data_IF_739291094704
#
_entry.id   IF_739291094704
#
_cell.length_a   1.000
_cell.length_b   1.000
_cell.length_c   1.000
_cell.angle_alpha   90.00
_cell.angle_beta   90.00
_cell.angle_gamma   90.00
#
_symmetry.space_group_name_H-M   'P 1'
#
loop_
_entity.id
_entity.type
_entity.pdbx_description
1 polymer ?
#
# COMPACT_ATOMS: atom_id res chain seq x y z
N UNK A 1 12.00 -17.40 6.44
CA UNK A 1 11.29 -15.99 7.20
C UNK A 1 11.26 -16.11 8.89
N UNK A 2 10.72 -15.34 9.58
CA UNK A 2 10.21 -15.52 10.55
C UNK A 2 9.00 -16.83 11.15
N UNK A 3 8.35 -16.18 10.21
CA UNK A 3 7.13 -16.63 9.24
C UNK A 3 7.20 -18.67 9.34
N UNK A 4 8.27 -18.68 8.16
CA UNK A 4 8.77 -19.77 8.15
C UNK A 4 9.12 -20.80 9.18
N UNK A 5 10.01 -20.34 10.21
CA UNK A 5 10.44 -20.90 10.99
C UNK A 5 9.21 -20.88 12.44
N UNK A 6 8.51 -20.01 12.48
CA UNK A 6 7.25 -20.40 13.73
C UNK A 6 6.17 -21.68 13.12
N UNK A 7 5.68 -21.60 11.37
CA UNK A 7 5.51 -22.70 10.96
C UNK A 7 5.96 -23.88 11.22
N UNK A 8 7.18 -24.10 11.17
CA UNK A 8 8.16 -25.11 11.53
C UNK A 8 7.80 -25.46 12.65
N UNK A 9 8.01 -24.87 13.42
CA UNK A 9 7.46 -25.22 14.99
C UNK A 9 5.73 -25.34 15.60
N UNK A 10 5.57 -24.65 14.73
CA UNK A 10 3.87 -25.40 15.14
C UNK A 10 3.51 -26.60 14.37
N UNK A 11 3.66 -27.12 12.93
CA UNK A 11 4.16 -28.66 12.69
C UNK A 11 4.88 -29.34 13.94
N UNK A 12 6.06 -29.08 13.83
CA UNK A 12 6.18 -30.00 15.22
C UNK A 12 5.97 -30.14 16.52
N UNK A 13 5.18 -29.81 17.44
CA UNK A 13 4.53 -29.05 18.45
C UNK A 13 3.05 -29.75 17.88
N UNK A 14 2.28 -29.22 16.84
CA UNK A 14 1.34 -30.30 16.22
C UNK A 14 1.77 -32.01 16.13
N UNK A 15 2.69 -32.10 15.80
CA UNK A 15 2.89 -33.62 16.11
C UNK A 15 3.06 -34.63 16.94
N UNK A 16 3.58 -33.44 18.33
CA UNK A 16 3.94 -33.80 19.29
C UNK A 16 2.60 -33.83 20.28
N UNK A 17 1.59 -32.88 20.19
CA UNK A 17 0.31 -32.99 20.86
C UNK A 17 -0.81 -33.61 20.47
N UNK A 18 -0.90 -33.88 18.87
CA UNK A 18 -1.98 -33.88 18.23
C UNK A 18 -3.14 -33.49 18.28
N UNK A 19 -3.61 -32.03 18.72
CA UNK A 19 -4.02 -31.08 18.83
C UNK A 19 -3.83 -29.70 17.63
N UNK A 20 -4.49 -29.34 17.12
CA UNK A 20 -4.28 -28.14 16.13
C UNK A 20 -3.52 -27.00 17.36
N UNK A 21 -2.57 -26.79 16.81
CA UNK A 21 -1.79 -25.35 17.78
C UNK A 21 -2.60 -24.19 17.19
N UNK A 22 -3.36 -23.45 17.89
CA UNK A 22 -3.71 -22.20 17.62
C UNK A 22 -2.26 -21.48 17.00
N UNK A 23 -2.58 -20.57 15.90
CA UNK A 23 -1.45 -18.96 15.62
C UNK A 23 -2.21 -17.90 16.31
N UNK A 24 -1.54 -17.65 17.04
CA UNK A 24 -1.44 -16.48 17.77
C UNK A 24 -0.80 -15.48 17.17
N UNK A 25 -0.13 -15.68 16.38
CA UNK A 25 0.57 -14.19 16.03
C UNK A 25 0.41 -13.13 15.38
N UNK A 26 0.58 -12.02 15.31
CA UNK A 26 0.27 -10.78 14.22
C UNK A 26 1.85 -10.67 13.89
N UNK A 27 1.76 -11.03 12.40
CA UNK A 27 3.12 -10.74 11.54
C UNK A 27 3.21 -9.41 11.13
N UNK A 28 2.38 -9.03 10.80
CA UNK A 28 2.74 -7.68 10.80
C UNK A 28 3.34 -6.56 11.62
N UNK A 29 3.12 -6.57 13.25
CA UNK A 29 4.16 -6.62 14.22
C UNK A 29 4.93 -7.12 14.80
N UNK A 30 5.70 -7.36 14.02
CA UNK A 30 7.28 -8.44 14.44
C UNK A 30 8.05 -6.71 14.94
N UNK A 31 8.28 -7.30 15.79
CA UNK A 31 8.84 -5.67 16.40
C UNK A 31 10.62 -5.54 15.73
N UNK A 32 10.56 -4.34 15.69
CA UNK A 32 11.85 -3.50 15.24
C UNK A 32 12.78 -3.23 16.41
N UNK A 33 13.71 -3.07 16.03
CA UNK A 33 15.07 -3.54 17.42
C UNK A 33 15.75 -1.93 16.62
N UNK A 34 15.84 -0.85 17.87
CA UNK A 34 16.80 0.13 17.60
C UNK A 34 18.50 0.22 17.83
N UNK A 35 18.82 0.51 17.45
CA UNK A 35 20.79 0.65 17.82
C UNK A 35 20.78 2.21 17.77
N UNK A 36 21.40 2.66 19.15
CA UNK A 36 21.64 4.12 18.77
C UNK A 36 23.21 4.25 18.30
N UNK A 37 23.56 5.14 16.83
CA UNK A 37 24.55 5.05 16.33
C UNK A 37 24.65 7.34 16.69
N UNK A 38 26.25 7.46 16.16
CA UNK A 38 26.22 8.82 15.90
C UNK A 38 26.29 9.36 14.26
N UNK A 39 25.18 10.25 14.00
CA UNK A 39 25.18 10.23 12.55
C UNK A 39 24.80 11.89 12.54
N UNK A 40 25.79 12.69 11.54
CA UNK A 40 26.01 13.68 11.66
C UNK A 40 24.65 14.54 11.18
N UNK A 41 24.08 14.27 9.83
CA UNK A 41 23.07 14.54 8.74
C UNK A 41 22.15 14.48 9.49
N UNK A 42 21.10 14.98 9.26
CA UNK A 42 19.49 15.20 8.62
C UNK A 42 19.29 13.76 8.25
N UNK A 43 18.62 12.96 8.14
CA UNK A 43 17.99 11.77 7.67
C UNK A 43 16.72 11.33 7.51
N UNK A 44 16.08 11.22 6.35
CA UNK A 44 14.68 10.63 6.22
C UNK A 44 14.56 9.08 6.06
N UNK A 45 13.89 8.74 6.97
CA UNK A 45 13.70 7.27 6.60
C UNK A 45 12.44 7.20 6.49
N UNK A 46 12.64 6.01 4.93
CA UNK A 46 11.53 5.61 4.45
C UNK A 46 10.83 4.56 4.89
N UNK A 47 9.24 3.96 5.45
CA UNK A 47 9.59 2.51 5.96
C UNK A 47 8.21 1.93 4.38
N UNK A 48 8.99 0.80 3.99
CA UNK A 48 7.67 0.55 2.54
C UNK A 48 8.36 -0.98 2.51
N UNK A 49 7.07 -1.54 2.26
CA UNK A 49 6.91 -3.45 2.37
C UNK A 49 7.99 -3.82 1.77
N UNK A 50 8.38 -3.11 -0.25
CA UNK A 50 9.41 -3.81 -0.83
C UNK A 50 9.69 -2.83 -1.53
N UNK A 51 10.42 -2.42 -2.71
CA UNK A 51 10.80 -2.24 -3.65
C UNK A 51 10.74 -2.97 -5.41
N UNK A 52 10.49 -4.11 -4.87
CA UNK A 52 9.90 -5.16 -6.56
C UNK A 52 9.20 -4.79 -7.37
N UNK A 53 9.24 -5.06 -8.24
CA UNK A 53 8.59 -4.71 -9.48
C UNK A 53 7.01 -5.02 -9.26
N UNK A 54 7.09 -6.07 -8.99
CA UNK A 54 5.76 -6.89 -8.39
C UNK A 54 4.95 -6.51 -7.55
N UNK A 55 5.69 -5.87 -6.35
CA UNK A 55 5.08 -4.78 -5.29
C UNK A 55 4.86 -3.40 -5.50
N UNK A 56 5.62 -3.06 -6.16
CA UNK A 56 5.78 -1.46 -6.76
C UNK A 56 4.66 -1.09 -7.73
N UNK A 57 3.03 -1.06 -6.70
CA UNK A 57 1.68 -0.68 -7.52
C UNK A 57 1.57 0.92 -6.83
N UNK A 58 0.83 1.15 -7.48
CA UNK A 58 -0.33 2.55 -6.54
C UNK A 58 0.47 3.44 -5.75
N UNK A 59 0.24 2.40 -4.48
CA UNK A 59 1.13 3.15 -3.49
C UNK A 59 1.85 3.33 -2.93
N UNK A 60 2.92 2.09 -3.12
CA UNK A 60 4.14 1.92 -2.70
C UNK A 60 4.98 3.09 -3.80
N UNK A 61 4.74 3.30 -5.58
CA UNK A 61 5.38 3.79 -6.07
C UNK A 61 4.99 5.14 -5.97
N UNK A 62 3.54 5.86 -5.38
CA UNK A 62 3.46 6.83 -5.07
C UNK A 62 4.32 7.39 -3.83
N UNK A 63 4.27 6.44 -2.91
CA UNK A 63 5.03 6.99 -1.44
C UNK A 63 6.71 6.95 -1.99
N UNK A 64 7.38 6.36 -2.56
CA UNK A 64 8.60 6.53 -2.85
C UNK A 64 9.08 7.90 -4.08
N UNK A 65 7.89 8.35 -5.17
CA UNK A 65 7.99 9.69 -5.71
C UNK A 65 7.97 10.67 -4.78
N UNK A 66 6.94 10.56 -3.36
CA UNK A 66 6.87 11.19 -2.53
C UNK A 66 7.98 11.78 -1.67
N UNK A 67 8.31 10.63 -1.42
CA UNK A 67 9.94 10.37 -0.90
C UNK A 67 11.11 11.11 -1.00
N UNK A 68 11.12 11.00 -2.79
CA UNK A 68 12.17 11.46 -3.50
C UNK A 68 12.09 12.94 -3.24
N UNK A 69 10.73 13.33 -3.75
CA UNK A 69 10.60 14.81 -3.73
C UNK A 69 11.18 15.51 -2.24
N UNK A 70 10.00 15.23 -1.37
CA UNK A 70 10.72 15.29 -0.01
C UNK A 70 12.08 15.50 0.49
N UNK A 71 12.27 14.62 0.45
CA UNK A 71 14.05 14.34 0.47
C UNK A 71 15.36 15.65 -0.06
N UNK A 72 14.74 15.85 -1.09
CA UNK A 72 15.47 16.80 -2.19
C UNK A 72 15.04 18.78 -1.54
N UNK A 73 14.04 17.94 -1.39
CA UNK A 73 13.39 20.10 -0.82
C UNK A 73 14.38 20.18 0.15
N UNK A 74 13.92 18.99 1.56
CA UNK A 74 14.63 19.64 2.72
C UNK A 74 16.30 19.38 2.65
N UNK A 75 16.89 18.80 1.87
CA UNK A 75 18.03 18.38 1.97
C UNK A 75 18.84 17.35 2.87
N UNK A 76 18.04 16.41 2.73
CA UNK A 76 17.89 15.47 3.90
C UNK A 76 18.85 14.10 3.19
N UNK A 77 19.50 13.78 3.79
CA UNK A 77 19.78 12.00 3.69
C UNK A 77 18.55 11.35 3.34
N UNK A 78 18.78 10.01 2.60
CA UNK A 78 17.60 9.31 2.53
C UNK A 78 18.21 7.96 2.79
N UNK A 79 17.32 7.16 3.77
CA UNK A 79 17.16 6.22 3.60
C UNK A 79 15.68 5.14 3.53
N UNK A 80 16.21 4.22 2.51
CA UNK A 80 14.65 3.38 2.39
C UNK A 80 14.81 2.35 3.30
N UNK A 81 13.89 1.69 4.36
CA UNK A 81 13.63 0.47 5.04
C UNK A 81 12.75 -0.35 4.60
N UNK A 82 13.11 -2.07 3.93
CA UNK A 82 12.47 -2.57 3.44
C UNK A 82 11.89 -3.57 4.55
N UNK A 83 10.65 -3.92 5.05
CA UNK A 83 10.09 -4.41 5.97
C UNK A 83 9.86 -5.50 5.95
N UNK A 84 8.95 -5.63 4.51
CA UNK A 84 8.34 -7.39 4.39
C UNK A 84 8.76 -8.25 3.24
N UNK A 85 9.72 -7.45 2.56
CA UNK A 85 10.44 -8.58 1.29
C UNK A 85 12.00 -7.85 1.10
N UNK A 86 12.80 -8.73 0.92
CA UNK A 86 14.16 -8.48 0.71
C UNK A 86 14.46 -7.79 -1.11
N UNK A 87 14.86 -7.43 -1.19
CA UNK A 87 14.96 -6.85 -2.73
C UNK A 87 15.30 -8.05 -3.59
N UNK A 88 14.50 -8.11 -5.07
CA UNK A 88 15.40 -8.68 -5.47
C UNK A 88 16.33 -8.25 -7.09
N UNK A 89 17.12 -9.11 -7.80
CA UNK A 89 18.06 -8.68 -8.60
C UNK A 89 17.74 -7.45 -9.30
N UNK A 90 16.45 -7.59 -9.71
CA UNK A 90 16.22 -6.74 -10.86
C UNK A 90 15.50 -5.04 -9.98
N UNK A 91 15.06 -5.07 -9.00
CA UNK A 91 15.76 -3.99 -8.05
C UNK A 91 16.71 -3.03 -7.22
N UNK A 92 17.38 -4.70 -7.13
CA UNK A 92 19.44 -4.11 -6.92
C UNK A 92 19.84 -3.31 -7.92
N UNK A 93 19.61 -3.82 -9.61
CA UNK A 93 20.09 -3.33 -10.30
C UNK A 93 19.30 -2.18 -10.68
N UNK A 94 18.19 -1.71 -10.58
CA UNK A 94 17.67 -0.60 -10.41
C UNK A 94 17.86 0.39 -9.53
N UNK A 95 18.09 0.30 -8.41
CA UNK A 95 18.62 1.50 -7.35
C UNK A 95 20.19 1.59 -7.00
N UNK A 96 20.55 0.21 -7.76
CA UNK A 96 22.59 0.54 -7.51
C UNK A 96 22.90 1.57 -7.99
N UNK A 97 22.38 2.22 -8.46
CA UNK A 97 22.98 3.49 -9.50
C UNK A 97 22.84 4.86 -8.51
N UNK A 98 21.66 4.83 -7.35
CA UNK A 98 21.33 6.24 -6.87
C UNK A 98 21.82 5.66 -5.16
N UNK A 99 21.81 4.55 -4.77
CA UNK A 99 21.58 4.16 -3.15
C UNK A 99 22.60 3.24 -3.17
N UNK A 100 23.28 3.20 -1.95
CA UNK A 100 24.12 1.76 -1.99
C UNK A 100 22.83 0.83 -0.99
N UNK A 101 22.85 -0.39 -1.18
CA UNK A 101 22.36 -1.43 -0.24
C UNK A 101 23.50 -1.28 0.95
N UNK A 102 23.16 -1.39 2.44
CA UNK A 102 23.52 -1.53 3.68
C UNK A 102 22.56 -2.85 4.45
N UNK A 103 23.22 -3.80 4.99
CA UNK A 103 23.15 -4.95 6.01
C UNK A 103 22.40 -3.43 7.25
N UNK A 104 21.39 -4.15 7.93
CA UNK A 104 20.95 -3.57 8.99
C UNK A 104 22.07 -3.18 10.52
N UNK A 105 22.86 -4.25 10.32
CA UNK A 105 23.88 -4.69 11.09
C UNK A 105 24.84 -3.66 10.99
N UNK A 106 25.38 -3.24 10.01
CA UNK A 106 26.41 -1.83 9.66
C UNK A 106 25.92 -0.29 10.29
N UNK A 107 27.17 0.18 10.66
CA UNK A 107 26.88 1.48 11.00
C UNK A 107 27.23 2.77 10.11
N UNK A 108 26.39 2.61 8.99
CA UNK A 108 26.92 2.98 7.23
C UNK A 108 26.47 4.53 7.57
N UNK A 109 27.52 5.56 6.94
CA UNK A 109 27.10 6.96 7.27
C UNK A 109 27.13 7.21 5.50
N UNK A 110 26.86 6.61 4.39
CA UNK A 110 26.65 6.70 3.06
C UNK A 110 25.41 7.45 3.38
N UNK A 111 24.89 8.61 2.54
CA UNK A 111 23.91 9.63 2.63
C UNK A 111 22.77 9.21 1.79
N UNK A 112 22.79 8.07 0.58
CA UNK A 112 21.73 7.34 0.23
C UNK A 112 21.56 6.11 0.55
N UNK A 113 21.11 5.64 1.31
CA UNK A 113 21.03 3.94 1.81
C UNK A 113 19.76 2.94 1.33
N UNK A 114 19.71 1.93 0.68
CA UNK A 114 18.26 1.02 1.32
C UNK A 114 18.60 -0.12 2.10
N UNK A 115 17.78 -0.20 2.96
CA UNK A 115 18.38 -1.34 4.22
C UNK A 115 17.32 -2.57 3.77
N UNK A 116 17.44 -3.43 3.54
CA UNK A 116 16.83 -4.60 3.66
C UNK A 116 16.44 -5.28 4.97
N UNK A 117 15.26 -5.30 5.56
CA UNK A 117 14.81 -5.49 7.00
C UNK A 117 13.58 -6.27 7.38
N UNK A 118 13.37 -7.39 5.97
CA UNK A 118 12.26 -8.16 6.10
C UNK A 118 12.44 -9.19 7.12
N UNK A 119 13.90 -9.91 7.84
CA UNK A 119 14.05 -10.62 8.35
C UNK A 119 15.15 -9.88 9.25
N UNK A 120 13.77 -9.68 10.51
CA UNK A 120 14.53 -8.99 11.86
C UNK A 120 14.89 -9.69 13.21
N UNK A 121 15.67 -10.66 12.62
CA UNK A 121 15.39 -11.72 13.97
C UNK A 121 17.26 -11.40 14.53
N UNK A 122 17.31 -10.85 15.46
CA UNK A 122 18.51 -10.38 16.04
C UNK A 122 19.39 -9.76 15.20
N UNK A 123 19.00 -8.70 14.73
CA UNK A 123 19.19 -7.26 13.86
C UNK A 123 18.56 -6.16 14.63
N UNK A 124 18.98 -5.26 14.19
CA UNK A 124 18.93 -3.80 14.71
C UNK A 124 19.17 -2.83 13.50
N UNK A 125 18.37 -1.69 13.49
CA UNK A 125 18.37 -0.52 12.58
C UNK A 125 19.27 0.18 13.45
N UNK A 126 20.33 1.33 12.85
CA UNK A 126 21.04 2.01 13.45
C UNK A 126 20.01 3.25 13.45
N UNK A 127 20.01 3.71 14.26
CA UNK A 127 19.36 5.36 14.75
C UNK A 127 19.79 6.06 15.47
N UNK A 128 20.05 7.56 15.15
CA UNK A 128 20.43 8.60 16.14
C UNK A 128 19.38 9.73 16.22
N UNK A 129 19.73 10.31 16.49
CA UNK A 129 18.46 12.13 16.88
C UNK A 129 18.26 12.77 15.72
N UNK A 130 18.96 12.69 15.06
CA UNK A 130 19.00 12.87 13.68
C UNK A 130 18.14 12.20 12.47
N UNK A 131 17.25 10.91 13.10
CA UNK A 131 16.60 10.54 12.32
C UNK A 131 15.08 11.23 12.14
N UNK A 132 14.53 10.71 11.00
CA UNK A 132 12.66 11.32 10.88
C UNK A 132 12.43 10.16 10.05
N UNK A 133 11.04 9.82 10.41
CA UNK A 133 10.65 8.60 9.58
C UNK A 133 9.69 8.80 9.34
N UNK A 134 9.11 8.54 8.20
CA UNK A 134 8.09 8.13 7.10
C UNK A 134 7.80 7.08 6.95
N UNK A 135 6.23 6.69 7.32
CA UNK A 135 5.44 5.32 7.33
C UNK A 135 4.53 5.28 5.90
N UNK A 136 4.35 3.90 5.49
CA UNK A 136 3.53 4.03 4.13
C UNK A 136 2.49 2.70 4.72
N UNK A 137 2.59 2.32 5.80
CA UNK A 137 1.53 1.15 6.31
C UNK A 137 1.25 1.00 7.93
N UNK A 138 -0.15 0.62 8.59
CA UNK A 138 -0.04 0.85 9.85
C UNK A 138 0.68 -0.02 10.90
N UNK A 139 1.07 -1.37 9.90
CA UNK A 139 2.26 -1.99 10.70
C UNK A 139 3.58 -1.20 10.77
N UNK A 140 4.45 -0.60 9.77
CA UNK A 140 5.42 0.10 9.91
C UNK A 140 5.91 1.42 10.77
N UNK A 141 3.96 2.27 11.07
CA UNK A 141 3.93 2.97 12.01
C UNK A 141 4.28 2.32 13.69
N UNK A 142 2.82 1.51 13.63
CA UNK A 142 3.51 0.13 14.94
C UNK A 142 4.56 -0.17 14.91
N UNK A 143 5.42 -0.55 14.40
CA UNK A 143 6.40 -1.32 15.32
C UNK A 143 7.36 -0.13 14.99
N UNK A 144 7.34 0.96 14.36
CA UNK A 144 8.59 2.26 14.56
C UNK A 144 8.18 2.62 15.77
N UNK A 145 6.98 3.12 16.52
CA UNK A 145 6.50 3.80 17.46
C UNK A 145 7.08 3.09 18.76
N UNK A 146 6.80 1.24 19.16
CA UNK A 146 7.02 0.42 19.78
C UNK A 146 8.39 0.90 19.76
N UNK A 147 9.09 0.53 18.81
CA UNK A 147 10.65 0.10 19.10
C UNK A 147 11.27 1.41 19.46
N UNK A 148 10.65 2.73 19.41
CA UNK A 148 11.28 4.29 19.62
C UNK A 148 10.50 4.05 21.33
N UNK A 149 9.79 3.80 22.03
CA UNK A 149 9.48 2.82 23.52
C UNK A 149 10.56 2.68 24.37
N UNK A 150 11.35 1.66 23.53
CA UNK A 150 12.34 0.98 24.10
C UNK A 150 14.01 1.80 23.86
N UNK A 151 13.41 2.42 22.52
CA UNK A 151 15.12 2.89 22.53
C UNK A 151 14.73 4.22 23.08
N UNK A 152 13.81 5.06 23.35
CA UNK A 152 13.82 6.49 24.42
C UNK A 152 14.37 6.08 25.60
N UNK A 153 13.39 4.76 26.89
CA UNK A 153 14.28 4.25 27.93
C UNK A 153 15.39 3.80 28.21
N UNK A 154 16.01 3.39 27.04
CA UNK A 154 17.33 3.12 27.44
C UNK A 154 18.27 4.26 27.01
N UNK A 155 18.09 4.93 26.03
CA UNK A 155 18.43 6.02 25.77
C UNK A 155 18.57 7.77 25.74
N UNK A 156 17.36 7.74 26.31
CA UNK A 156 16.93 8.86 26.61
C UNK A 156 16.61 9.92 25.36
N UNK A 157 16.46 9.53 23.46
CA UNK A 157 15.99 10.17 22.78
C UNK A 157 15.22 10.37 22.57
N UNK A 158 14.18 11.23 22.39
CA UNK A 158 13.36 10.80 21.76
C UNK A 158 12.98 10.88 20.01
N UNK A 159 11.92 10.77 19.96
CA UNK A 159 11.81 10.58 18.36
C UNK A 159 11.62 12.13 18.12
N UNK A 160 11.87 12.62 16.00
CA UNK A 160 11.73 13.56 16.48
C UNK A 160 10.00 13.56 15.32
N UNK A 161 9.76 14.59 14.92
CA UNK A 161 7.93 14.73 14.68
C UNK A 161 8.14 13.53 13.74
N UNK A 162 7.07 12.60 13.57
CA UNK A 162 6.60 11.30 12.56
C UNK A 162 6.09 12.12 11.45
N UNK A 163 6.17 11.21 9.94
CA UNK A 163 5.20 11.68 8.59
C UNK A 163 4.46 10.43 8.85
N UNK A 164 3.39 10.65 8.32
CA UNK A 164 2.74 9.04 8.28
C UNK A 164 1.98 9.72 6.65
N UNK A 165 2.62 8.66 5.66
CA UNK A 165 1.74 8.95 4.46
C UNK A 165 0.69 8.17 4.24
N UNK A 166 -0.61 8.37 4.57
CA UNK A 166 -1.54 7.97 4.59
C UNK A 166 -2.32 7.39 3.31
N UNK A 167 -2.84 6.32 2.56
CA UNK A 167 -2.98 6.39 1.39
C UNK A 167 -4.43 5.53 1.66
N UNK A 168 -5.43 4.85 2.44
CA UNK A 168 -6.52 4.53 2.18
C UNK A 168 -6.47 4.55 3.96
N UNK A 169 -7.64 3.97 4.54
CA UNK A 169 -8.49 4.10 6.16
C UNK A 169 -8.21 2.50 6.15
N UNK A 170 -6.69 2.22 6.78
CA UNK A 170 -6.59 0.71 6.64
C UNK A 170 -7.20 -0.17 7.49
N UNK A 171 -7.83 0.20 8.62
CA UNK A 171 -8.64 -0.52 9.34
C UNK A 171 -9.70 -1.35 8.64
N UNK A 172 -10.15 -0.37 7.60
CA UNK A 172 -11.34 -1.27 6.51
C UNK A 172 -10.73 -2.39 5.73
N UNK A 173 -9.33 -2.63 5.75
CA UNK A 173 -8.87 -3.46 5.14
C UNK A 173 -9.48 -5.12 6.19
N UNK A 174 -9.84 -5.28 7.18
CA UNK A 174 -9.76 -5.76 8.04
C UNK A 174 -11.32 -6.35 8.14
N UNK A 175 -12.15 -6.89 8.77
CA UNK A 175 -13.19 -7.11 9.38
C UNK A 175 -13.07 -6.38 10.62
N UNK A 176 -13.93 -6.35 12.05
CA UNK A 176 -13.79 -6.00 12.64
C UNK A 176 -12.95 -7.26 13.88
N UNK A 177 -11.85 -6.92 14.13
CA UNK A 177 -10.45 -8.11 14.13
C UNK A 177 -9.42 -6.95 15.12
N UNK A 178 -8.61 -7.81 15.84
CA UNK A 178 -7.07 -7.32 16.37
C UNK A 178 -6.52 -6.83 15.25
N UNK A 179 -6.18 -6.88 14.25
CA UNK A 179 -5.51 -6.08 13.02
C UNK A 179 -5.97 -4.68 12.82
N UNK A 180 -7.82 -4.54 12.58
CA UNK A 180 -8.17 -3.80 12.90
C UNK A 180 -8.12 -2.81 13.89
N UNK A 181 -8.04 -3.41 15.38
CA UNK A 181 -7.58 -2.34 16.34
C UNK A 181 -6.25 -1.67 16.19
N UNK A 182 -5.47 -2.70 16.17
CA UNK A 182 -3.94 -2.41 15.69
C UNK A 182 -3.65 -1.23 14.89
N UNK A 183 -4.31 -1.41 13.67
CA UNK A 183 -4.33 -0.11 12.62
C UNK A 183 -4.74 1.09 13.14
N UNK A 184 -5.88 0.97 13.55
CA UNK A 184 -6.55 2.18 13.96
C UNK A 184 -6.20 3.12 14.78
N UNK A 185 -5.29 1.92 16.06
CA UNK A 185 -4.19 2.33 16.42
C UNK A 185 -3.22 3.72 16.41
N UNK A 186 -2.84 3.14 15.43
CA UNK A 186 -1.39 3.62 15.01
C UNK A 186 -2.35 5.56 14.53
N UNK A 187 -3.52 5.45 14.50
CA UNK A 187 -3.82 7.12 13.85
C UNK A 187 -4.27 7.66 14.86
N UNK A 188 -3.86 7.31 16.23
CA UNK A 188 -4.83 7.48 17.78
C UNK A 188 -3.09 7.67 18.63
N UNK A 189 -2.00 7.70 18.02
CA UNK A 189 -0.84 7.33 18.87
C UNK A 189 -0.88 8.93 19.06
N UNK A 190 -0.27 8.85 20.68
CA UNK A 190 0.68 9.99 21.35
C UNK A 190 1.53 10.86 20.49
N UNK A 191 2.21 10.26 19.83
CA UNK A 191 3.35 11.03 18.98
C UNK A 191 3.31 11.93 18.45
N UNK A 192 3.88 13.04 18.31
CA UNK A 192 3.58 14.08 17.48
C UNK A 192 3.77 13.40 15.65
N UNK A 193 2.95 13.88 14.95
CA UNK A 193 2.57 13.13 13.98
C UNK A 193 2.14 14.26 12.78
N UNK A 194 2.95 14.01 11.70
CA UNK A 194 2.18 14.91 10.32
C UNK A 194 1.45 13.83 9.48
N UNK A 195 0.59 13.63 9.10
CA UNK A 195 -0.07 13.19 8.47
C UNK A 195 -0.04 13.46 7.18
N UNK A 196 -0.08 12.59 6.23
CA UNK A 196 0.10 13.04 4.34
C UNK A 196 -0.73 12.20 3.65
N UNK A 197 -1.86 13.08 3.10
CA UNK A 197 -2.84 12.08 3.01
C UNK A 197 -2.81 11.83 1.05
N UNK A 198 -3.41 11.06 0.54
CA UNK A 198 -2.96 11.15 -1.43
C UNK A 198 -4.15 11.51 -1.60
N UNK A 199 -5.25 11.87 -1.16
CA UNK A 199 -6.57 12.64 -1.50
C UNK A 199 -7.48 13.53 -0.31
N UNK A 200 -7.73 14.37 -1.02
CA UNK A 200 -8.91 15.17 0.34
C UNK A 200 -9.68 14.69 0.70
N UNK A 201 -10.50 13.94 0.05
CA UNK A 201 -11.64 13.03 0.16
C UNK A 201 -11.30 12.15 1.63
N UNK A 202 -10.26 11.31 1.74
CA UNK A 202 -9.15 11.14 2.44
C UNK A 202 -9.32 11.90 3.96
N UNK A 203 -8.67 13.37 3.76
CA UNK A 203 -8.29 13.36 5.01
C UNK A 203 -9.43 14.02 5.13
N UNK A 204 -10.81 14.48 4.89
CA UNK A 204 -12.09 15.16 5.07
C UNK A 204 -12.60 13.56 6.14
N UNK A 205 -12.45 12.44 5.41
CA UNK A 205 -13.06 11.34 6.01
C UNK A 205 -12.34 11.38 7.53
N UNK A 206 -11.00 11.33 7.86
CA UNK A 206 -10.58 10.97 9.03
C UNK A 206 -10.54 12.68 9.93
N UNK A 207 -10.67 13.79 9.40
CA UNK A 207 -11.45 15.01 10.14
C UNK A 207 -12.81 14.40 10.90
N UNK A 208 -13.48 14.10 10.02
CA UNK A 208 -15.15 13.87 10.28
C UNK A 208 -14.79 12.48 11.40
N UNK A 209 -14.16 12.01 11.28
CA UNK A 209 -13.88 10.77 12.33
C UNK A 209 -12.98 10.70 13.56
N UNK A 210 -12.68 12.64 13.77
CA UNK A 210 -12.19 13.07 15.06
C UNK A 210 -10.70 12.16 15.22
N UNK A 211 -10.22 11.89 14.26
CA UNK A 211 -8.49 11.71 13.99
C UNK A 211 -7.73 12.65 14.25
N UNK A 212 -6.77 13.23 15.17
CA UNK A 212 -6.16 14.43 15.25
C UNK A 212 -4.85 13.83 14.87
N UNK A 213 -4.00 14.48 14.20
CA UNK A 213 -3.03 15.04 13.95
C UNK A 213 -2.04 16.12 14.25
N UNK A 214 -0.75 16.39 14.54
CA UNK A 214 -0.11 17.19 14.78
C UNK A 214 -0.27 18.20 13.36
N UNK A 215 -0.14 18.28 12.57
CA UNK A 215 -0.43 18.39 11.30
C UNK A 215 -1.18 17.54 10.14
N UNK A 216 -1.50 18.13 9.12
CA UNK A 216 -2.23 17.32 8.21
C UNK A 216 -2.33 18.13 6.51
N UNK A 217 -2.03 17.17 6.12
CA UNK A 217 -1.81 18.00 4.31
C UNK A 217 -2.65 17.10 3.69
N UNK A 218 -2.93 17.62 2.23
CA UNK A 218 -3.59 16.45 0.92
C UNK A 218 -3.00 16.99 -0.20
N UNK A 219 -2.80 16.35 -1.03
CA UNK A 219 -3.06 16.48 -1.82
C UNK A 219 -3.92 15.33 -3.40
N UNK A 220 -4.21 15.73 -4.76
CA UNK A 220 -5.31 15.18 -5.46
C UNK A 220 -4.34 14.14 -6.60
N UNK A 221 -4.33 12.71 -6.07
CA UNK A 221 -4.15 12.04 -7.33
C UNK A 221 -4.14 12.03 -8.47
N UNK A 222 -2.56 12.17 -9.02
CA UNK A 222 -2.59 12.28 -10.56
C UNK A 222 -2.89 11.11 -11.42
N UNK A 223 -3.20 10.85 -12.61
CA UNK A 223 -3.23 10.04 -14.03
C UNK A 223 -1.55 9.62 -13.92
N UNK A 224 -1.85 8.65 -13.67
CA UNK A 224 -0.20 7.09 -13.87
C UNK A 224 -0.30 7.97 -15.58
N UNK A 225 1.52 8.37 -15.18
CA UNK A 225 1.67 8.68 -16.59
C UNK A 225 2.23 8.35 -17.65
N UNK A 226 1.93 6.82 -17.68
CA UNK A 226 1.76 6.01 -18.71
C UNK A 226 0.95 5.76 -19.07
N UNK A 227 -0.24 5.98 -18.43
CA UNK A 227 -1.19 5.62 -19.39
C UNK A 227 -2.21 7.58 -19.57
N UNK A 228 -2.10 8.78 -18.87
CA UNK A 228 -1.28 9.68 -19.65
C UNK A 228 -1.12 9.98 -20.94
N UNK A 229 0.24 9.46 -21.06
CA UNK A 229 0.81 9.17 -22.52
C UNK A 229 0.39 8.47 -23.59
N UNK A 230 -0.35 7.41 -23.10
CA UNK A 230 -1.08 6.03 -24.23
C UNK A 230 -2.36 6.86 -24.50
N UNK A 231 -3.18 7.59 -23.61
CA UNK A 231 -4.09 8.43 -24.13
C UNK A 231 -3.74 9.45 -25.02
N UNK A 232 -3.01 10.42 -24.63
CA UNK A 232 -2.35 11.66 -25.66
C UNK A 232 -1.48 11.29 -27.02
N UNK A 233 -1.18 10.14 -27.12
CA UNK A 233 -1.27 9.66 -28.59
C UNK A 233 -2.44 8.78 -29.23
N UNK A 234 -3.74 8.75 -28.67
CA UNK A 234 -4.84 8.31 -29.37
C UNK A 234 -5.67 9.34 -29.69
N UNK A 235 -6.52 8.89 -30.73
CA UNK A 235 -7.73 9.82 -31.35
C UNK A 235 -8.66 10.42 -30.42
N UNK A 236 -8.53 11.75 -30.24
CA UNK A 236 -9.23 12.96 -29.37
C UNK A 236 -10.74 12.46 -29.15
N UNK A 237 -11.07 12.01 -29.81
CA UNK A 237 -12.85 11.61 -30.67
C UNK A 237 -12.91 10.10 -30.99
N UNK A 238 -13.49 9.27 -29.99
CA UNK A 238 -13.45 7.68 -30.86
C UNK A 238 -15.23 7.49 -30.49
N UNK A 239 -15.83 6.77 -31.43
CA UNK A 239 -17.03 6.45 -31.23
C UNK A 239 -16.83 5.60 -30.52
N UNK A 240 -17.87 5.90 -28.96
CA UNK A 240 -18.37 4.90 -28.12
C UNK A 240 -19.01 3.88 -28.53
N UNK A 241 -18.41 2.32 -28.26
CA UNK A 241 -19.28 1.17 -28.00
C UNK A 241 -20.17 1.12 -26.62
N UNK A 242 -21.29 0.62 -27.18
CA UNK A 242 -22.02 -0.09 -26.42
C UNK A 242 -21.63 -0.61 -25.34
N UNK A 243 -20.63 -0.50 -24.69
CA UNK A 243 -20.00 -1.12 -23.63
C UNK A 243 -19.93 -0.57 -22.02
N UNK A 244 -19.91 -1.60 -21.24
CA UNK A 244 -19.81 -1.16 -20.24
C UNK A 244 -18.52 -2.50 -19.13
N UNK A 245 -17.64 -0.92 -18.56
CA UNK A 245 -16.05 -1.32 -18.16
C UNK A 245 -16.42 -1.31 -16.52
N UNK A 246 -16.32 -2.18 -16.12
CA UNK A 246 -16.58 -2.60 -14.45
C UNK A 246 -14.83 -3.03 -14.16
N UNK A 247 -14.69 -1.97 -12.82
CA UNK A 247 -13.41 -2.11 -12.60
C UNK A 247 -13.51 -3.09 -11.48
N UNK A 248 -13.50 -4.64 -11.59
CA UNK A 248 -13.90 -6.27 -10.91
C UNK A 248 -12.06 -6.61 -10.41
N UNK A 249 -12.45 -6.79 -8.74
CA UNK A 249 -11.68 -7.33 -8.18
C UNK A 249 -12.47 -8.27 -6.97
N UNK A 250 -12.88 -9.10 -7.44
CA UNK A 250 -13.67 -10.32 -6.82
C UNK A 250 -13.00 -10.44 -5.41
N UNK A 251 -11.62 -11.09 -5.69
CA UNK A 251 -10.76 -11.28 -4.29
C UNK A 251 -10.66 -10.12 -3.64
N UNK A 252 -10.80 -9.11 -3.35
CA UNK A 252 -10.88 -7.78 -2.67
C UNK A 252 -12.58 -7.53 -1.88
N UNK A 253 -12.56 -7.79 -1.03
CA UNK A 253 -13.74 -7.60 0.09
C UNK A 253 -14.20 -6.23 -0.88
N UNK A 254 -13.40 -5.16 -0.09
CA UNK A 254 -14.23 -3.85 -0.39
C UNK A 254 -13.91 -3.45 -1.76
N UNK A 255 -13.73 -3.69 -2.65
CA UNK A 255 -14.22 -3.74 -4.37
C UNK A 255 -15.58 -3.47 -4.11
N UNK A 256 -16.83 -3.86 -3.61
CA UNK A 256 -17.45 -4.73 -3.54
C UNK A 256 -18.57 -5.35 -4.08
N UNK A 257 -18.16 -5.99 -4.89
CA UNK A 257 -17.67 -6.92 -6.19
C UNK A 257 -19.45 -7.55 -6.64
N UNK A 258 -19.51 -8.29 -5.42
CA UNK A 258 -20.89 -8.80 -5.54
C UNK A 258 -22.30 -7.56 -5.76
N UNK A 259 -22.16 -6.84 -5.20
CA UNK A 259 -23.06 -5.27 -4.95
C UNK A 259 -22.71 -4.87 -6.86
N UNK A 260 -21.92 -4.97 -7.19
CA UNK A 260 -21.93 -3.99 -8.80
C UNK A 260 -22.73 -5.54 -9.57
N UNK A 261 -22.25 -7.03 -9.27
CA UNK A 261 -22.76 -8.16 -10.13
C UNK A 261 -24.06 -7.74 -10.07
N UNK A 262 -25.17 -7.58 -8.80
CA UNK A 262 -26.31 -7.47 -8.69
C UNK A 262 -26.78 -6.27 -9.21
N UNK A 263 -26.58 -4.77 -9.43
CA UNK A 263 -26.77 -3.75 -9.58
C UNK A 263 -27.05 -4.38 -11.69
N UNK A 264 -25.76 -4.84 -11.79
CA UNK A 264 -25.72 -5.59 -13.65
C UNK A 264 -27.03 -6.18 -13.69
N UNK A 265 -26.92 -7.41 -13.07
CA UNK A 265 -27.97 -8.07 -13.19
C UNK A 265 -29.51 -7.85 -13.41
N UNK A 266 -29.83 -6.52 -12.35
CA UNK A 266 -30.72 -5.60 -12.59
C UNK A 266 -31.02 -4.79 -13.83
N UNK A 267 -29.82 -3.99 -14.42
CA UNK A 267 -29.81 -3.68 -15.05
C UNK A 267 -30.43 -4.35 -16.35
N UNK A 268 -29.37 -5.32 -16.39
CA UNK A 268 -29.48 -6.07 -18.05
C UNK A 268 -31.44 -6.52 -18.32
N UNK A 269 -31.78 -6.09 -16.80
CA UNK A 269 -33.18 -7.22 -17.03
C UNK A 269 -34.36 -5.84 -17.52
N UNK A 270 -33.72 -4.52 -17.43
CA UNK A 270 -33.98 -3.40 -17.72
C UNK A 270 -33.93 -2.79 -18.82
N UNK A 271 -32.79 -3.20 -19.55
CA UNK A 271 -32.47 -2.31 -20.85
C UNK A 271 -32.98 -2.52 -21.86
N UNK A 272 -33.72 -2.21 -22.73
CA UNK A 272 -33.89 -2.67 -23.81
C UNK A 272 -33.70 -2.92 -24.93
N UNK A 273 -32.27 -2.46 -25.26
CA UNK A 273 -31.31 -2.68 -26.18
C UNK A 273 -30.53 -3.15 -25.96
N UNK A 274 -30.69 -4.11 -24.87
CA UNK A 274 -29.49 -4.68 -24.39
C UNK A 274 -28.30 -5.76 -25.07
N UNK A 275 -29.02 -6.56 -26.00
CA UNK A 275 -28.41 -7.31 -27.18
C UNK A 275 -27.03 -6.73 -27.38
N UNK A 276 -27.59 -5.39 -27.93
CA UNK A 276 -26.17 -4.40 -28.23
C UNK A 276 -25.12 -4.35 -27.38
N UNK A 277 -25.29 -4.46 -26.33
CA UNK A 277 -23.91 -4.44 -25.24
C UNK A 277 -23.21 -5.52 -24.68
N UNK A 278 -22.26 -4.85 -24.31
CA UNK A 278 -21.02 -5.81 -23.75
C UNK A 278 -20.87 -5.36 -22.45
N UNK A 279 -20.58 -6.10 -21.75
CA UNK A 279 -19.97 -5.80 -20.32
C UNK A 279 -19.06 -6.68 -19.73
N UNK A 280 -17.83 -5.66 -19.80
CA UNK A 280 -16.30 -6.14 -19.10
C UNK A 280 -15.97 -5.97 -17.62
N UNK A 281 -15.29 -6.78 -16.93
CA UNK A 281 -14.43 -6.57 -16.07
C UNK A 281 -13.07 -6.89 -16.35
N UNK A 282 -12.57 -5.79 -15.65
CA UNK A 282 -11.09 -5.12 -15.56
C UNK A 282 -10.67 -5.83 -14.30
N UNK A 283 -9.17 -6.20 -14.08
CA UNK A 283 -8.80 -6.18 -12.72
C UNK A 283 -8.11 -7.42 -12.11
N UNK A 284 -8.91 -8.20 -11.71
CA UNK A 284 -8.81 -9.96 -11.14
C UNK A 284 -9.30 -10.53 -12.67
N UNK A 285 -8.35 -11.48 -13.15
CA UNK A 285 -9.40 -12.65 -13.68
C UNK A 285 -9.90 -13.62 -12.80
N UNK A 286 -10.99 -13.88 -14.04
CA UNK A 286 -12.05 -15.03 -13.28
C UNK A 286 -13.22 -15.24 -13.87
N UNK A 287 -13.81 -16.20 -13.80
CA UNK A 287 -14.84 -16.85 -14.68
C UNK A 287 -15.77 -15.65 -15.08
N UNK A 288 -16.55 -15.96 -16.64
CA UNK A 288 -17.94 -15.08 -17.08
C UNK A 288 -18.70 -15.35 -16.14
N UNK A 289 -19.74 -13.83 -15.59
CA UNK A 289 -20.56 -14.26 -15.05
C UNK A 289 -22.19 -14.12 -15.46
N UNK A 290 -22.47 -15.16 -15.43
CA UNK A 290 -24.03 -14.57 -16.22
C UNK A 290 -24.92 -14.00 -15.46
N UNK A 291 -25.73 -12.55 -16.38
CA UNK A 291 -26.17 -11.48 -15.40
C UNK A 291 -27.63 -11.93 -15.90
N UNK A 292 -27.89 -12.75 -17.18
CA UNK A 292 -28.99 -12.89 -17.32
C UNK A 292 -29.81 -12.35 -19.26
N UNK A 293 -30.63 -12.33 -19.45
CA UNK A 293 -31.18 -11.89 -21.00
C UNK A 293 -29.84 -12.41 -21.70
N UNK A 294 -29.23 -14.08 -21.85
CA UNK A 294 -28.33 -14.38 -22.48
C UNK A 294 -26.78 -13.15 -22.52
N UNK A 295 -26.35 -12.31 -21.67
CA UNK A 295 -25.53 -11.38 -21.25
C UNK A 295 -24.58 -12.45 -20.30
N UNK A 296 -23.16 -12.08 -20.08
CA UNK A 296 -22.51 -12.33 -18.93
C UNK A 296 -21.84 -10.90 -18.89
N UNK A 297 -21.17 -10.75 -17.94
CA UNK A 297 -20.00 -10.05 -17.28
C UNK A 297 -18.54 -10.87 -17.56
N UNK A 298 -18.04 -10.67 -18.98
CA UNK A 298 -17.11 -11.07 -19.12
C UNK A 298 -15.56 -10.10 -18.78
N UNK A 299 -14.68 -11.51 -17.85
CA UNK A 299 -13.61 -10.77 -17.49
C UNK A 299 -11.99 -11.01 -18.49
N UNK A 300 -11.67 -9.61 -18.54
CA UNK A 300 -9.98 -9.32 -19.53
C UNK A 300 -9.16 -9.37 -18.92
N UNK A 301 -9.55 -9.55 -17.13
CA UNK A 301 -8.18 -9.77 -16.31
C UNK A 301 -7.70 -8.10 -16.27
N UNK A 302 -6.50 -8.50 -16.03
CA UNK A 302 -5.14 -7.39 -15.96
C UNK A 302 -4.56 -7.28 -17.40
N UNK A 303 -5.20 -5.75 -17.91
CA UNK A 303 -5.21 -5.39 -18.73
C UNK A 303 -3.84 -4.63 -19.14
N UNK A 304 -2.82 -4.23 -20.88
CA UNK A 304 -1.96 -3.46 -20.31
C UNK A 304 -2.24 -2.64 -20.57
N UNK A 305 -1.48 -0.96 -20.16
CA UNK A 305 -1.60 0.48 -20.46
C UNK A 305 -2.04 0.27 -21.78
N UNK A 306 -1.75 0.73 -22.69
CA UNK A 306 -2.10 0.67 -23.91
C UNK A 306 -3.75 0.24 -24.29
N UNK A 307 -3.68 -0.76 -23.70
CA UNK A 307 -5.23 -1.74 -23.77
C UNK A 307 -5.97 -1.32 -23.13
N UNK A 308 -5.44 -0.89 -21.70
CA UNK A 308 -6.46 0.23 -20.82
C UNK A 308 -7.35 1.00 -21.60
N UNK A 309 -6.22 2.18 -21.65
CA UNK A 309 -6.19 3.14 -22.35
C UNK A 309 -7.20 3.15 -23.24
N UNK A 310 -7.02 2.35 -24.55
CA UNK A 310 -8.48 1.61 -25.64
C UNK A 310 -9.54 2.08 -24.79
N UNK A 311 -10.02 0.86 -24.37
CA UNK A 311 -10.33 0.20 -23.38
C UNK A 311 -11.54 1.42 -22.95
N UNK A 312 -11.15 2.35 -22.11
CA UNK A 312 -11.55 3.41 -21.65
C UNK A 312 -11.84 3.90 -22.43
N UNK A 313 -11.22 4.77 -23.46
CA UNK A 313 -11.75 5.36 -24.48
C UNK A 313 -12.53 5.37 -25.30
N UNK A 314 -13.07 4.22 -25.81
CA UNK A 314 -13.61 3.21 -26.03
C UNK A 314 -15.13 3.01 -25.93
N UNK A 315 -14.94 2.79 -24.19
CA UNK A 315 -16.18 2.44 -23.16
C UNK A 315 -17.47 3.51 -23.53
N UNK A 316 -18.87 3.39 -23.29
CA UNK A 316 -19.58 4.52 -22.78
C UNK A 316 -19.55 4.44 -21.46
N UNK A 317 -19.75 3.77 -20.20
CA UNK A 317 -19.58 4.00 -19.02
C UNK A 317 -18.42 3.19 -18.48
N UNK A 318 -18.40 3.85 -17.42
CA UNK A 318 -17.18 2.89 -16.29
C UNK A 318 -17.77 2.62 -14.92
N UNK A 319 -17.59 1.53 -13.97
CA UNK A 319 -17.78 1.15 -13.07
C UNK A 319 -17.40 0.49 -11.96
N UNK A 320 -16.53 1.95 -11.08
CA UNK A 320 -15.30 1.40 -9.97
C UNK A 320 -16.78 1.78 -8.86
N UNK A 321 -16.20 0.87 -8.02
CA UNK A 321 -17.24 1.08 -6.68
C UNK A 321 -16.21 0.22 -5.57
N UNK A 322 -16.08 1.08 -4.06
CA UNK A 322 -14.91 1.09 -2.92
C UNK A 322 -15.65 0.89 -2.11
N UNK A 323 -16.05 0.40 -1.06
CA UNK A 323 -15.86 0.69 0.13
C UNK A 323 -14.83 1.06 1.20
N UNK A 324 -14.50 2.15 0.71
CA UNK A 324 -13.31 2.95 1.03
C UNK A 324 -13.47 4.45 1.09
N UNK A 325 -13.45 5.95 1.82
CA UNK A 325 -13.23 6.72 1.86
C UNK A 325 -11.91 7.20 0.95
N UNK A 326 -11.08 5.96 0.15
CA UNK A 326 -10.37 6.75 -0.75
C UNK A 326 -11.10 6.53 -2.33
N UNK A 327 -10.93 7.59 -3.13
CA UNK A 327 -11.75 7.49 -3.86
C UNK A 327 -11.15 6.24 -5.04
N UNK A 328 -11.83 5.35 -5.44
CA UNK A 328 -11.35 4.03 -6.46
C UNK A 328 -10.95 4.91 -7.81
N UNK A 329 -9.51 4.82 -7.62
CA UNK A 329 -8.62 5.25 -9.11
C UNK A 329 -8.31 3.65 -9.74
N UNK A 330 -8.98 3.28 -10.94
CA UNK A 330 -8.95 2.36 -12.10
C UNK A 330 -7.54 2.71 -12.71
#
# INVERSE_FOLDING_TARGET
TVKEQEEKMLLKRKRETGLPQLDTNVYEITPYTFRKIEYPNRRMNLLVPSINAEHVFGGISTALKFFDTLVKALGYDARIILVDAEPDKAAIKKYSDEYTFVKAEDDSLVAKQIIPYSNRFNRSIPVSENDYFLFTGWWTAYCCQDAYVGFENTFGIKPNIFLYFIQDYEPGFYSWSTKYLLADSTYKSDYPTIAIFNSMLLKEFFDENHYHFTHSFAFDPVLNDGLRKALEQMPAQVDKKKQILVYGRPGTERNAFNLVVAALKKWVMMQPDIEEWEILSAGEMHRSIPLGNGKELVSVGKLTIEEYARTLQETYAGISLMCSPHPSYP
#
